data_IF_719123983050
#
_entry.id   IF_719123983050
#
_cell.length_a   1.000
_cell.length_b   1.000
_cell.length_c   1.000
_cell.angle_alpha   90.00
_cell.angle_beta   90.00
_cell.angle_gamma   90.00
#
_symmetry.space_group_name_H-M   'P 1'
#
loop_
_entity.id
_entity.type
_entity.pdbx_description
1 polymer ?
#
# COMPACT_ATOMS: atom_id res chain seq x y z
N UNK A 1 -35.36 39.01 -32.98
CA UNK A 1 -35.93 39.24 -33.46
C UNK A 1 -35.02 40.43 -34.77
N UNK A 2 -34.16 39.31 -35.63
CA UNK A 2 -33.32 39.80 -36.19
C UNK A 2 -33.80 39.78 -37.74
N UNK A 3 -34.89 39.37 -37.93
CA UNK A 3 -34.97 38.66 -39.43
C UNK A 3 -36.41 40.29 -40.26
N UNK A 4 -36.75 40.85 -39.14
CA UNK A 4 -37.59 41.92 -39.43
C UNK A 4 -37.26 43.42 -39.97
N UNK A 5 -37.74 44.19 -40.67
CA UNK A 5 -37.36 45.42 -40.92
C UNK A 5 -37.04 46.10 -39.99
N UNK A 6 -35.98 46.88 -39.58
CA UNK A 6 -35.89 47.86 -38.58
C UNK A 6 -36.21 49.20 -38.95
N UNK A 7 -37.54 50.40 -37.95
CA UNK A 7 -38.02 51.04 -37.93
C UNK A 7 -36.91 52.31 -38.53
N UNK A 8 -36.02 52.08 -37.57
CA UNK A 8 -34.93 53.33 -38.11
C UNK A 8 -34.26 53.39 -39.35
N UNK A 9 -33.75 52.01 -39.29
CA UNK A 9 -32.62 51.80 -40.26
C UNK A 9 -33.24 51.46 -41.78
N UNK A 10 -34.70 50.96 -41.47
CA UNK A 10 -35.62 50.83 -42.74
C UNK A 10 -34.57 49.59 -43.72
N UNK A 11 -34.03 48.68 -42.55
CA UNK A 11 -33.23 47.39 -43.43
C UNK A 11 -33.46 46.26 -42.50
N UNK A 12 -33.20 45.22 -43.04
CA UNK A 12 -33.22 43.97 -41.99
C UNK A 12 -31.76 43.66 -40.92
N UNK A 13 -31.52 43.85 -39.58
CA UNK A 13 -30.37 44.11 -38.83
C UNK A 13 -29.67 42.83 -39.56
N UNK A 14 -29.94 40.99 -39.74
CA UNK A 14 -29.58 40.38 -40.14
C UNK A 14 -28.85 40.68 -41.37
N UNK A 15 -29.49 41.08 -42.28
CA UNK A 15 -28.80 41.50 -43.90
C UNK A 15 -27.57 42.88 -43.63
N UNK A 16 -27.76 43.40 -43.10
CA UNK A 16 -27.09 44.52 -42.72
C UNK A 16 -25.93 44.23 -41.90
N UNK A 17 -26.08 43.36 -40.94
CA UNK A 17 -25.04 42.60 -40.60
C UNK A 17 -23.80 42.10 -41.85
N UNK A 18 -24.88 41.34 -42.35
CA UNK A 18 -24.22 40.08 -42.81
C UNK A 18 -23.21 40.85 -44.27
N UNK A 19 -24.01 41.91 -44.83
CA UNK A 19 -23.18 42.26 -45.96
C UNK A 19 -22.59 44.11 -45.78
N UNK A 20 -23.11 44.03 -45.16
CA UNK A 20 -22.54 45.81 -44.31
C UNK A 20 -21.19 45.73 -43.42
N UNK A 21 -21.60 45.62 -42.08
CA UNK A 21 -20.82 45.37 -40.92
C UNK A 21 -20.09 44.12 -40.92
N UNK A 22 -19.85 43.21 -41.25
CA UNK A 22 -19.40 41.67 -40.81
C UNK A 22 -17.80 41.96 -41.65
N UNK A 23 -17.91 42.32 -42.87
CA UNK A 23 -16.43 43.07 -43.64
C UNK A 23 -15.89 43.81 -43.50
N UNK A 24 -16.59 44.85 -42.48
CA UNK A 24 -15.51 45.49 -41.47
C UNK A 24 -15.18 45.53 -40.24
N UNK A 25 -15.75 43.90 -39.67
CA UNK A 25 -15.10 43.49 -38.80
C UNK A 25 -14.06 42.56 -38.90
N UNK A 26 -12.76 42.71 -37.51
CA UNK A 26 -11.61 42.16 -37.36
C UNK A 26 -11.97 40.56 -36.91
N UNK A 27 -11.50 39.66 -37.66
CA UNK A 27 -12.22 38.33 -37.32
C UNK A 27 -12.06 38.05 -35.68
N UNK A 28 -11.97 37.29 -35.12
CA UNK A 28 -11.69 36.91 -33.44
C UNK A 28 -10.36 35.85 -33.92
N UNK A 29 -8.97 36.11 -33.45
CA UNK A 29 -8.06 35.30 -33.34
C UNK A 29 -8.61 34.09 -33.30
N UNK A 30 -8.27 32.85 -34.18
CA UNK A 30 -8.56 31.28 -33.77
C UNK A 30 -7.94 30.73 -32.16
N UNK A 31 -6.77 31.30 -31.97
CA UNK A 31 -6.42 31.12 -30.58
C UNK A 31 -6.55 32.18 -29.46
N UNK A 32 -7.48 31.85 -28.24
CA UNK A 32 -7.89 32.56 -27.20
C UNK A 32 -6.75 33.36 -26.89
N UNK A 33 -6.91 34.87 -26.71
CA UNK A 33 -6.38 35.92 -26.02
C UNK A 33 -6.19 35.63 -24.69
N UNK A 34 -5.03 35.79 -24.05
CA UNK A 34 -4.58 35.59 -22.46
C UNK A 34 -5.84 35.99 -21.36
N UNK A 35 -6.46 37.09 -21.58
CA UNK A 35 -7.59 37.69 -21.35
C UNK A 35 -8.66 37.08 -20.83
N UNK A 36 -8.98 35.74 -21.84
CA UNK A 36 -9.99 35.34 -22.08
C UNK A 36 -10.08 34.23 -21.64
N UNK A 37 -9.04 33.38 -20.76
CA UNK A 37 -8.39 32.56 -19.53
C UNK A 37 -9.41 32.66 -18.68
N UNK A 38 -9.70 33.63 -17.94
CA UNK A 38 -10.33 33.45 -16.36
C UNK A 38 -9.34 34.06 -15.13
N UNK A 39 -9.73 33.31 -14.30
CA UNK A 39 -8.73 33.42 -13.18
C UNK A 39 -7.80 32.51 -13.00
N UNK A 40 -6.41 32.98 -12.65
CA UNK A 40 -5.21 31.99 -12.08
C UNK A 40 -5.68 31.18 -10.95
N UNK A 41 -5.31 29.85 -10.82
CA UNK A 41 -4.97 29.03 -10.03
C UNK A 41 -3.61 28.19 -10.00
N UNK A 42 -3.17 27.82 -8.82
CA UNK A 42 -2.52 27.16 -8.74
C UNK A 42 -2.68 25.48 -8.39
N UNK A 43 -2.42 24.73 -8.74
CA UNK A 43 -2.35 23.17 -8.92
C UNK A 43 -1.50 22.99 -7.41
N UNK A 44 -2.34 22.73 -6.40
CA UNK A 44 -1.21 22.09 -4.84
C UNK A 44 -0.23 21.06 -5.48
N UNK A 45 0.96 21.46 -4.61
CA UNK A 45 1.91 20.05 -5.29
C UNK A 45 1.46 18.66 -4.58
N UNK A 46 0.31 18.35 -3.44
CA UNK A 46 0.29 17.25 -2.91
C UNK A 46 -1.32 16.80 -3.55
N UNK A 47 -2.21 17.45 -4.03
CA UNK A 47 -3.32 17.04 -4.71
C UNK A 47 -3.43 17.57 -6.28
N UNK A 48 -4.30 16.80 -6.88
CA UNK A 48 -4.28 17.24 -8.45
C UNK A 48 -6.25 17.87 -8.64
N UNK A 49 -6.05 18.76 -7.65
CA UNK A 49 -7.37 19.63 -7.61
C UNK A 49 -7.62 21.01 -7.59
N UNK A 50 -8.23 21.68 -8.43
CA UNK A 50 -8.25 23.25 -7.91
C UNK A 50 -9.69 23.54 -7.22
N UNK A 51 -9.40 24.84 -6.51
CA UNK A 51 -10.53 25.47 -6.45
C UNK A 51 -11.39 26.91 -7.22
N UNK A 52 -12.58 26.81 -7.55
CA UNK A 52 -12.85 27.50 -7.94
C UNK A 52 -14.31 27.97 -7.91
N UNK A 53 -15.01 29.19 -7.46
CA UNK A 53 -16.50 29.63 -7.06
C UNK A 53 -16.74 28.40 -5.79
N UNK A 54 -15.83 28.52 -4.39
CA UNK A 54 -16.05 27.25 -3.40
C UNK A 54 -16.12 25.58 -3.95
N UNK A 55 -15.82 25.68 -4.90
CA UNK A 55 -16.00 24.03 -5.64
C UNK A 55 -14.53 23.79 -6.16
N UNK A 56 -14.73 22.60 -5.86
CA UNK A 56 -13.08 21.78 -6.10
C UNK A 56 -13.57 20.92 -7.75
N UNK A 57 -12.47 21.44 -8.18
CA UNK A 57 -12.09 20.67 -9.92
C UNK A 57 -10.92 19.76 -9.91
N UNK A 58 -11.37 18.50 -10.27
CA UNK A 58 -10.03 17.64 -10.62
C UNK A 58 -9.44 18.01 -11.94
N UNK A 59 -7.70 17.86 -12.03
CA UNK A 59 -7.10 18.20 -13.28
C UNK A 59 -5.82 17.36 -13.49
N UNK A 60 -5.34 17.03 -14.57
CA UNK A 60 -4.45 16.28 -14.64
C UNK A 60 -3.38 16.40 -13.71
N UNK A 61 -2.63 15.03 -13.25
CA UNK A 61 -1.75 14.43 -11.78
C UNK A 61 -0.22 15.80 -12.41
N UNK A 62 -0.22 15.17 -13.59
CA UNK A 62 1.05 16.03 -14.70
C UNK A 62 1.44 17.61 -14.01
N UNK A 63 -0.05 17.93 -13.60
CA UNK A 63 0.31 19.54 -13.80
C UNK A 63 0.06 19.90 -12.29
N UNK A 64 0.61 18.94 -11.22
CA UNK A 64 0.57 19.12 -9.90
C UNK A 64 1.71 20.44 -9.87
N UNK A 65 1.58 21.23 -8.93
CA UNK A 65 2.70 22.94 -8.44
C UNK A 65 2.27 23.59 -9.67
N UNK A 66 1.61 23.31 -10.91
CA UNK A 66 1.58 24.62 -12.11
C UNK A 66 0.72 24.97 -11.80
N UNK A 67 0.68 26.18 -12.57
CA UNK A 67 -0.17 27.73 -12.70
C UNK A 67 -1.54 27.05 -13.94
N UNK A 68 -2.62 27.07 -14.11
CA UNK A 68 -3.86 26.91 -14.56
C UNK A 68 -5.11 28.04 -14.85
N UNK A 69 -5.49 28.48 -15.86
CA UNK A 69 -6.32 29.37 -15.78
C UNK A 69 -7.68 28.60 -15.78
N UNK A 70 -8.92 29.37 -14.99
CA UNK A 70 -10.07 28.38 -15.12
C UNK A 70 -11.20 29.19 -15.10
N UNK A 71 -11.94 29.39 -16.17
CA UNK A 71 -13.31 29.81 -15.87
C UNK A 71 -14.53 29.29 -16.04
N UNK A 72 -15.67 30.04 -15.84
CA UNK A 72 -16.63 29.00 -15.65
C UNK A 72 -17.80 29.88 -16.66
N UNK A 73 -18.47 29.24 -17.03
CA UNK A 73 -19.50 29.54 -18.08
C UNK A 73 -20.88 28.91 -16.84
N UNK A 74 -22.20 29.56 -17.48
CA UNK A 74 -23.40 29.04 -16.64
C UNK A 74 -23.64 27.99 -16.44
N UNK A 75 -23.47 26.58 -17.28
CA UNK A 75 -23.22 25.34 -16.70
C UNK A 75 -22.05 24.68 -16.74
N UNK A 76 -20.81 25.14 -17.00
CA UNK A 76 -19.17 24.57 -17.34
C UNK A 76 -18.26 24.89 -16.72
N UNK A 77 -17.31 24.64 -15.90
CA UNK A 77 -15.93 24.95 -15.42
C UNK A 77 -14.85 24.63 -16.50
N UNK A 78 -14.05 25.85 -17.66
CA UNK A 78 -13.05 25.12 -18.20
C UNK A 78 -11.36 25.38 -17.67
N UNK A 79 -10.66 24.55 -17.54
CA UNK A 79 -9.69 24.51 -17.12
C UNK A 79 -8.41 25.23 -17.99
N UNK A 80 -7.60 25.79 -18.37
CA UNK A 80 -6.36 25.77 -19.30
C UNK A 80 -5.22 25.80 -18.66
N UNK A 81 -4.36 25.32 -19.57
CA UNK A 81 -2.62 25.08 -18.92
C UNK A 81 -2.33 26.04 -20.33
N UNK A 82 -1.08 26.86 -20.19
CA UNK A 82 -0.34 27.57 -20.57
C UNK A 82 1.29 27.23 -20.90
N UNK A 83 1.46 25.36 -21.83
CA UNK A 83 2.78 25.55 -21.71
C UNK A 83 3.61 26.09 -23.28
N UNK A 84 4.51 25.43 -22.90
CA UNK A 84 5.43 25.87 -23.95
C UNK A 84 4.63 26.06 -25.40
N UNK A 85 3.40 24.92 -25.82
CA UNK A 85 3.13 24.45 -26.94
C UNK A 85 1.60 25.75 -27.33
N UNK A 86 1.75 26.67 -26.10
CA UNK A 86 0.74 27.41 -25.72
C UNK A 86 -0.70 27.38 -25.08
N UNK A 87 -1.92 27.63 -25.28
CA UNK A 87 -2.82 27.36 -24.58
C UNK A 87 -3.58 26.23 -25.07
N UNK A 88 -3.66 25.20 -23.87
CA UNK A 88 -4.39 23.49 -24.09
C UNK A 88 -5.44 23.63 -22.75
N UNK A 89 -6.58 23.21 -23.77
CA UNK A 89 -7.86 22.88 -22.47
C UNK A 89 -7.10 21.40 -21.92
N UNK A 90 -7.19 21.50 -20.23
CA UNK A 90 -6.95 20.14 -19.67
C UNK A 90 -8.07 19.32 -19.49
N UNK A 91 -8.91 19.89 -18.58
CA UNK A 91 -10.21 19.80 -18.32
C UNK A 91 -11.49 21.02 -18.32
N UNK A 92 -12.28 19.61 -18.31
CA UNK A 92 -13.88 19.99 -18.52
C UNK A 92 -14.58 19.88 -17.90
N UNK A 93 -15.23 20.77 -16.94
CA UNK A 93 -16.60 19.78 -15.88
C UNK A 93 -17.70 20.61 -15.81
N UNK A 94 -18.78 19.78 -15.72
CA UNK A 94 -20.24 20.45 -15.30
C UNK A 94 -19.80 21.28 -13.69
N UNK A 95 -20.37 22.54 -13.92
CA UNK A 95 -20.80 23.59 -13.03
C UNK A 95 -21.05 22.90 -11.36
N UNK A 96 -20.68 22.72 -10.24
CA UNK A 96 -20.74 22.11 -9.51
C UNK A 96 -21.15 23.30 -7.88
N UNK A 97 -21.92 22.56 -7.03
CA UNK A 97 -21.71 23.14 -5.86
C UNK A 97 -21.01 23.44 -4.83
N UNK A 98 -20.59 24.34 -3.87
CA UNK A 98 -20.37 23.91 -2.87
C UNK A 98 -20.25 22.68 -2.04
N UNK A 99 -19.04 21.91 -1.71
CA UNK A 99 -19.36 20.78 -0.74
C UNK A 99 -19.18 19.51 -1.79
N UNK A 100 -19.52 19.61 -3.36
CA UNK A 100 -19.78 18.73 -4.28
C UNK A 100 -18.32 19.08 -5.22
N UNK A 101 -17.28 17.62 -4.84
CA UNK A 101 -16.33 18.26 -5.97
C UNK A 101 -16.71 17.58 -7.28
N UNK A 102 -15.83 18.04 -8.57
CA UNK A 102 -16.03 17.31 -9.92
C UNK A 102 -14.80 16.41 -9.91
N UNK A 103 -15.06 15.21 -10.31
CA UNK A 103 -13.82 14.33 -10.25
C UNK A 103 -13.77 13.63 -11.54
N UNK A 104 -12.79 13.69 -12.19
CA UNK A 104 -12.56 12.90 -13.37
C UNK A 104 -11.22 11.51 -12.70
N UNK A 105 -11.61 10.67 -12.82
CA UNK A 105 -10.81 9.54 -12.44
C UNK A 105 -9.24 9.47 -12.80
N UNK A 106 -9.26 9.71 -14.39
CA UNK A 106 -7.97 9.73 -14.90
C UNK A 106 -7.34 10.80 -14.45
N UNK A 107 -7.71 12.06 -13.88
CA UNK A 107 -6.85 12.86 -13.65
C UNK A 107 -5.52 12.22 -12.48
N UNK A 108 -6.35 11.48 -11.89
CA UNK A 108 -5.42 10.77 -10.99
C UNK A 108 -4.13 9.76 -10.98
N UNK A 109 -3.64 9.96 -10.81
CA UNK A 109 -2.32 8.71 -10.34
C UNK A 109 -2.64 7.51 -10.29
N UNK A 110 -2.69 6.53 -11.61
CA UNK A 110 -3.32 5.01 -11.17
C UNK A 110 -2.84 4.90 -9.53
N UNK A 111 -3.83 3.71 -9.11
CA UNK A 111 -3.57 3.82 -7.82
C UNK A 111 -2.54 2.86 -7.48
N UNK A 112 -1.53 3.31 -6.56
CA UNK A 112 -0.49 2.54 -6.18
C UNK A 112 -1.29 0.82 -5.99
N UNK A 113 -0.22 -0.18 -6.13
CA UNK A 113 0.02 -1.63 -5.90
C UNK A 113 -1.20 -2.08 -4.79
N UNK A 114 -2.25 -3.20 -4.91
CA UNK A 114 -3.32 -2.93 -3.95
C UNK A 114 -2.23 -3.12 -2.77
N UNK A 115 -3.11 -3.40 -1.35
CA UNK A 115 -3.14 -3.64 -0.05
C UNK A 115 -2.14 -5.28 0.24
N UNK A 116 -1.81 -5.77 -0.97
CA UNK A 116 -0.84 -6.70 -1.07
C UNK A 116 0.33 -6.48 -1.47
N UNK A 117 0.60 -5.77 -2.31
CA UNK A 117 2.00 -5.28 -3.16
C UNK A 117 2.45 -4.03 -2.08
N UNK A 118 2.45 -3.90 -0.66
CA UNK A 118 2.54 -2.69 -0.17
C UNK A 118 4.03 -2.90 0.98
N UNK A 119 5.18 -2.61 0.24
CA UNK A 119 6.47 -2.62 0.64
C UNK A 119 6.76 -2.24 1.69
N UNK A 120 6.98 -2.71 2.88
CA UNK A 120 7.44 -2.06 4.06
C UNK A 120 8.84 -1.10 3.75
N UNK A 121 8.93 -0.09 4.00
CA UNK A 121 10.14 0.80 4.03
C UNK A 121 10.19 1.48 5.34
N UNK A 122 12.13 0.97 5.41
CA UNK A 122 12.33 1.57 6.86
C UNK A 122 11.99 2.72 6.95
N UNK A 123 12.08 3.48 8.19
CA UNK A 123 11.52 5.07 8.69
C UNK A 123 13.06 5.25 9.36
N UNK A 124 13.46 4.00 10.46
CA UNK A 124 14.81 4.15 11.31
C UNK A 124 15.62 3.51 11.33
N UNK A 125 16.85 3.56 11.30
CA UNK A 125 18.23 2.73 11.41
C UNK A 125 17.84 1.32 11.42
N UNK A 126 17.26 0.89 12.83
CA UNK A 126 17.31 0.16 13.47
C UNK A 126 16.20 -0.94 12.60
N UNK A 127 14.96 -0.17 11.96
CA UNK A 127 14.44 -1.27 10.67
C UNK A 127 15.07 -1.77 9.28
N UNK A 128 16.44 -0.43 9.11
CA UNK A 128 17.32 -0.96 7.92
C UNK A 128 17.75 -2.27 8.33
N UNK A 129 18.39 -2.27 9.28
CA UNK A 129 19.37 -3.28 9.87
C UNK A 129 18.64 -4.32 10.08
N UNK A 130 17.40 -4.16 10.72
CA UNK A 130 16.56 -5.31 10.44
C UNK A 130 15.94 -6.40 9.36
N UNK A 131 15.51 -5.28 8.68
CA UNK A 131 15.04 -5.73 6.88
C UNK A 131 16.67 -5.92 6.38
N UNK A 132 17.53 -6.09 6.59
CA UNK A 132 18.82 -6.29 5.78
C UNK A 132 19.16 -7.34 6.17
N UNK A 133 18.33 -7.93 7.18
CA UNK A 133 18.59 -9.13 7.39
C UNK A 133 18.21 -10.12 6.38
N UNK A 134 16.80 -10.19 5.63
CA UNK A 134 16.32 -10.70 4.64
C UNK A 134 15.04 -10.76 4.58
N UNK A 135 13.96 -11.94 3.98
CA UNK A 135 12.40 -11.48 3.49
C UNK A 135 11.98 -12.17 4.38
N UNK A 136 12.34 -13.27 5.18
CA UNK A 136 11.72 -13.63 6.37
C UNK A 136 11.35 -12.07 7.44
N UNK A 137 12.84 -11.35 7.72
CA UNK A 137 12.40 -10.08 8.98
C UNK A 137 11.01 -9.53 7.72
N UNK A 138 10.99 -9.09 7.05
CA UNK A 138 9.75 -8.33 6.06
C UNK A 138 8.70 -9.06 6.83
N UNK A 139 8.70 -10.22 6.26
CA UNK A 139 7.10 -10.80 6.58
C UNK A 139 6.77 -10.89 8.15
N UNK A 140 8.11 -10.96 8.76
CA UNK A 140 7.73 -11.08 10.21
C UNK A 140 7.23 -9.61 10.88
N UNK A 141 7.69 -8.10 9.92
CA UNK A 141 7.43 -6.84 10.65
C UNK A 141 5.86 -6.88 10.01
N UNK A 142 5.64 -7.53 8.98
CA UNK A 142 4.09 -7.36 8.55
C UNK A 142 3.53 -7.92 8.99
N UNK A 143 3.26 -9.38 9.58
CA UNK A 143 2.80 -9.84 10.46
C UNK A 143 2.51 -9.47 11.99
N UNK A 144 3.64 -8.99 13.02
CA UNK A 144 4.08 -8.20 13.71
C UNK A 144 3.37 -7.12 14.23
N UNK A 145 3.28 -6.02 12.93
CA UNK A 145 2.14 -5.07 13.12
C UNK A 145 0.74 -5.46 12.66
N UNK A 146 0.31 -6.54 12.04
CA UNK A 146 -1.14 -6.99 11.74
C UNK A 146 -1.59 -7.09 13.13
N UNK A 147 -0.58 -8.23 13.83
CA UNK A 147 -1.31 -8.88 15.34
C UNK A 147 -0.66 -7.26 16.09
N UNK A 148 -0.93 -6.62 16.11
CA UNK A 148 -0.89 -5.54 16.83
C UNK A 148 0.21 -5.84 18.40
N UNK A 149 1.43 -6.42 17.79
CA UNK A 149 2.24 -6.79 18.88
C UNK A 149 3.01 -5.55 19.40
N UNK A 150 2.97 -5.57 20.95
CA UNK A 150 4.05 -4.66 21.47
C UNK A 150 5.54 -4.63 21.49
N UNK A 151 5.93 -3.28 21.47
CA UNK A 151 7.52 -3.38 21.70
C UNK A 151 8.39 -3.85 20.53
N UNK A 152 7.89 -3.79 19.31
CA UNK A 152 8.34 -4.09 18.20
C UNK A 152 9.86 -3.59 17.97
N UNK A 153 9.95 -2.57 18.38
CA UNK A 153 11.31 -1.97 18.05
C UNK A 153 12.26 -2.85 19.11
N UNK A 154 12.16 -3.14 20.34
CA UNK A 154 13.36 -4.24 20.96
C UNK A 154 13.19 -5.55 20.73
N UNK A 155 12.01 -5.89 20.37
CA UNK A 155 11.97 -7.36 19.60
C UNK A 155 12.93 -7.33 17.91
N UNK A 156 13.24 -6.21 17.87
CA UNK A 156 14.30 -6.23 16.06
C UNK A 156 15.63 -6.14 16.68
N UNK A 157 15.80 -5.20 17.60
CA UNK A 157 17.01 -4.72 18.41
C UNK A 157 17.78 -6.30 18.63
N UNK A 158 16.90 -6.95 19.40
CA UNK A 158 17.45 -8.25 19.96
C UNK A 158 17.61 -9.08 18.49
N UNK A 159 16.33 -9.47 17.79
CA UNK A 159 17.19 -10.09 16.51
C UNK A 159 18.04 -9.77 15.82
N UNK A 160 18.26 -8.82 15.55
CA UNK A 160 19.53 -7.94 14.77
C UNK A 160 20.42 -8.54 15.52
N UNK A 161 20.81 -8.63 17.08
CA UNK A 161 21.64 -8.80 18.16
C UNK A 161 21.55 -10.49 17.60
N UNK A 162 20.76 -11.45 17.96
CA UNK A 162 20.57 -12.94 17.56
C UNK A 162 21.50 -13.16 16.33
N UNK A 163 21.10 -12.48 15.42
CA UNK A 163 21.64 -12.95 14.27
C UNK A 163 23.38 -12.51 14.22
N UNK A 164 23.77 -11.46 14.87
CA UNK A 164 25.44 -11.18 15.00
C UNK A 164 25.97 -12.85 15.76
N UNK A 165 25.74 -13.55 16.54
CA UNK A 165 25.56 -14.89 17.20
C UNK A 165 25.52 -15.83 16.04
N UNK A 166 24.49 -16.11 15.56
CA UNK A 166 23.78 -17.78 14.66
C UNK A 166 24.04 -17.32 13.68
N UNK A 167 24.58 -15.82 12.71
CA UNK A 167 24.49 -15.81 11.37
C UNK A 167 22.51 -15.10 10.43
N UNK A 168 22.59 -14.42 9.69
CA UNK A 168 21.46 -13.87 8.92
C UNK A 168 20.57 -14.12 8.88
N UNK A 169 21.42 -15.69 7.55
CA UNK A 169 20.10 -16.66 7.12
C UNK A 169 19.59 -17.50 8.10
N UNK A 170 19.90 -17.48 9.18
CA UNK A 170 19.43 -18.68 10.17
C UNK A 170 18.30 -17.78 11.05
N UNK A 171 18.29 -16.88 10.88
CA UNK A 171 17.65 -15.61 11.70
C UNK A 171 16.86 -15.07 10.83
N UNK A 172 17.00 -14.97 9.65
CA UNK A 172 15.60 -14.65 8.60
C UNK A 172 15.04 -15.80 8.66
N UNK A 173 15.25 -17.34 7.97
CA UNK A 173 14.67 -18.22 8.00
C UNK A 173 13.55 -18.56 9.63
N UNK A 174 14.22 -18.54 10.62
CA UNK A 174 13.41 -18.45 11.87
C UNK A 174 12.66 -17.50 12.15
N UNK A 175 12.69 -16.00 11.32
CA UNK A 175 11.84 -15.12 11.61
C UNK A 175 10.64 -14.87 10.45
N UNK A 176 11.23 -15.85 9.26
CA UNK A 176 10.12 -16.30 8.51
C UNK A 176 8.89 -17.42 9.19
N UNK A 177 9.43 -18.32 9.30
CA UNK A 177 8.64 -19.38 10.72
C UNK A 177 7.78 -19.04 11.33
N UNK A 178 8.60 -17.82 12.17
CA UNK A 178 7.86 -17.56 13.75
C UNK A 178 6.73 -16.32 12.99
N UNK A 179 6.87 -15.64 11.84
CA UNK A 179 5.69 -14.65 11.41
C UNK A 179 4.61 -15.52 11.17
N UNK A 180 4.83 -16.87 10.03
CA UNK A 180 3.88 -17.54 9.78
C UNK A 180 3.20 -18.45 11.10
N UNK A 181 3.45 -18.59 12.23
CA UNK A 181 3.00 -19.30 13.30
C UNK A 181 2.69 -18.01 14.19
N UNK A 182 2.16 -16.89 13.86
CA UNK A 182 2.28 -15.97 14.50
C UNK A 182 3.03 -15.45 16.11
N UNK A 183 4.24 -16.00 16.26
CA UNK A 183 4.80 -15.97 17.29
C UNK A 183 5.69 -14.69 17.53
N UNK A 184 5.96 -13.74 18.24
CA UNK A 184 6.72 -12.81 18.48
C UNK A 184 8.05 -12.36 18.81
N UNK A 185 7.60 -13.41 20.09
CA UNK A 185 9.01 -13.74 21.08
C UNK A 185 10.40 -13.30 20.78
N UNK A 186 11.31 -12.87 21.33
CA UNK A 186 12.74 -13.61 21.71
C UNK A 186 13.20 -14.96 21.80
N UNK A 187 12.24 -15.60 22.95
CA UNK A 187 12.12 -16.87 23.47
C UNK A 187 11.77 -17.97 22.29
N UNK A 188 10.57 -17.53 21.50
CA UNK A 188 9.99 -18.36 20.31
C UNK A 188 10.89 -18.43 19.22
N UNK A 189 11.85 -17.15 18.94
CA UNK A 189 12.39 -17.53 17.47
C UNK A 189 13.50 -17.82 18.18
N UNK A 190 14.16 -18.14 19.18
CA UNK A 190 15.46 -18.93 19.70
C UNK A 190 14.59 -20.43 19.68
N UNK A 191 13.77 -21.05 20.35
CA UNK A 191 13.12 -21.85 19.91
C UNK A 191 12.89 -22.59 18.80
N UNK A 192 11.90 -21.80 17.80
CA UNK A 192 12.30 -21.86 16.52
C UNK A 192 13.45 -22.53 16.03
N UNK A 193 14.34 -21.46 15.83
CA UNK A 193 15.88 -21.95 15.39
C UNK A 193 16.25 -23.19 15.74
N UNK A 194 16.30 -23.43 17.20
CA UNK A 194 17.29 -24.73 18.28
C UNK A 194 16.07 -25.99 17.25
N UNK A 195 15.11 -25.55 17.19
CA UNK A 195 14.33 -26.65 16.50
C UNK A 195 14.76 -27.24 15.14
N UNK A 196 14.66 -26.23 14.33
CA UNK A 196 14.60 -26.15 12.93
C UNK A 196 16.43 -26.63 12.49
N UNK A 197 17.48 -26.11 13.45
CA UNK A 197 18.87 -26.58 13.53
C UNK A 197 19.25 -27.95 13.96
N UNK A 198 18.27 -28.81 14.94
CA UNK A 198 18.40 -30.30 15.26
C UNK A 198 18.02 -31.40 14.12
N UNK A 199 17.80 -30.90 12.76
CA UNK A 199 17.45 -31.29 11.73
C UNK A 199 16.67 -32.52 11.89
N UNK A 200 15.63 -32.46 12.90
CA UNK A 200 14.10 -33.19 12.67
C UNK A 200 13.58 -32.54 11.06
N UNK A 201 12.94 -33.64 10.27
CA UNK A 201 11.79 -32.57 9.28
C UNK A 201 11.45 -31.84 9.97
N UNK A 202 10.00 -30.57 9.81
CA UNK A 202 9.07 -30.32 10.36
C UNK A 202 8.27 -31.50 10.56
N UNK A 203 8.39 -31.90 11.88
CA UNK A 203 7.48 -32.70 12.72
C UNK A 203 6.37 -30.94 12.41
N UNK A 204 5.84 -31.11 11.51
CA UNK A 204 4.07 -31.12 11.82
C UNK A 204 4.06 -31.01 13.34
N UNK A 205 4.29 -29.82 14.23
CA UNK A 205 3.06 -29.46 15.13
C UNK A 205 1.97 -30.46 14.34
N UNK A 206 1.89 -31.23 15.62
CA UNK A 206 0.82 -32.35 14.60
C UNK A 206 -0.68 -31.37 15.16
N UNK A 207 -0.83 -30.47 14.97
CA UNK A 207 -2.47 -30.85 13.55
C UNK A 207 -1.99 -31.75 12.52
N UNK A 208 -1.90 -32.81 13.11
CA UNK A 208 -2.81 -33.82 12.80
C UNK A 208 -4.31 -33.39 13.56
N UNK A 209 -4.75 -32.27 12.53
CA UNK A 209 -6.17 -32.21 12.81
C UNK A 209 -6.90 -33.62 12.34
N UNK A 210 -6.80 -34.40 12.63
CA UNK A 210 -7.68 -35.89 12.60
C UNK A 210 -9.05 -35.22 12.77
N UNK A 211 -9.20 -35.23 11.13
CA UNK A 211 -10.94 -34.62 10.87
C UNK A 211 -10.83 -36.14 10.88
N UNK A 212 -12.34 -36.65 11.59
CA UNK A 212 -12.44 -37.98 11.67
C UNK A 212 -13.14 -37.81 10.27
N UNK A 213 -13.27 -38.45 9.24
CA UNK A 213 -13.80 -38.78 8.02
C UNK A 213 -14.02 -39.95 7.84
N UNK A 214 -13.37 -40.74 8.12
CA UNK A 214 -13.81 -42.31 7.82
C UNK A 214 -14.31 -43.29 8.88
N UNK A 215 -14.88 -43.97 8.42
CA UNK A 215 -15.92 -45.02 9.63
C UNK A 215 -14.48 -46.19 10.44
N UNK A 216 -13.87 -45.79 11.23
CA UNK A 216 -13.11 -47.07 11.89
C UNK A 216 -12.48 -46.27 12.48
N UNK A 217 -12.03 -44.81 12.20
CA UNK A 217 -10.46 -43.90 13.07
C UNK A 217 -10.92 -43.53 14.42
N UNK A 218 -10.64 -43.86 15.27
CA UNK A 218 -10.63 -43.04 16.81
C UNK A 218 -9.66 -42.96 17.30
N UNK A 219 -9.90 -41.56 18.33
CA UNK A 219 -8.89 -40.81 19.16
C UNK A 219 -8.61 -41.32 20.18
N UNK A 220 -8.54 -42.60 20.36
CA UNK A 220 -7.71 -43.42 21.61
C UNK A 220 -6.62 -42.81 22.04
N UNK A 221 -6.45 -41.90 23.03
CA UNK A 221 -4.80 -42.25 23.68
C UNK A 221 -5.01 -43.52 24.27
N UNK A 222 -3.51 -43.98 23.46
CA UNK A 222 -3.12 -45.51 23.16
C UNK A 222 -1.99 -45.19 24.92
N UNK A 223 -2.68 -46.35 25.60
CA UNK A 223 -1.58 -46.48 26.97
C UNK A 223 -0.35 -46.72 26.97
N UNK A 224 0.29 -46.76 25.65
CA UNK A 224 1.61 -47.47 25.07
C UNK A 224 2.85 -46.39 25.92
N UNK A 225 2.18 -45.25 26.43
CA UNK A 225 3.35 -44.47 27.38
C UNK A 225 3.50 -44.51 28.64
N UNK A 226 2.40 -45.53 28.88
CA UNK A 226 2.19 -45.96 29.90
C UNK A 226 2.93 -47.94 30.35
N UNK A 227 3.59 -48.17 29.39
CA UNK A 227 3.90 -49.32 29.06
C UNK A 227 5.26 -49.87 29.92
N UNK A 228 6.37 -48.64 30.44
CA UNK A 228 6.90 -48.53 30.54
C UNK A 228 6.94 -48.19 32.30
N UNK A 229 6.08 -48.00 32.50
CA UNK A 229 5.88 -47.35 33.94
C UNK A 229 5.53 -49.05 34.99
N UNK A 230 6.95 -49.05 35.62
CA UNK A 230 6.74 -49.89 36.28
C UNK A 230 8.06 -50.87 36.36
N UNK A 231 9.11 -50.73 35.02
CA UNK A 231 10.39 -52.02 34.74
C UNK A 231 10.97 -50.97 35.13
N UNK A 232 11.56 -51.08 36.29
CA UNK A 232 13.13 -50.92 36.47
C UNK A 232 14.33 -51.77 35.31
N UNK A 233 14.75 -50.50 35.13
CA UNK A 233 16.01 -50.53 34.61
C UNK A 233 17.16 -51.34 35.02
N UNK A 234 17.45 -52.37 35.30
CA UNK A 234 18.04 -53.37 35.80
C UNK A 234 20.24 -53.07 35.23
N UNK A 235 20.17 -51.56 36.04
CA UNK A 235 21.78 -51.72 36.07
C UNK A 235 22.16 -52.93 36.82
N UNK A 236 22.92 -53.98 35.50
CA UNK A 236 23.96 -54.71 35.73
C UNK A 236 25.16 -54.23 35.88
N UNK A 237 25.40 -53.46 37.64
CA UNK A 237 26.83 -53.39 37.77
C UNK A 237 27.39 -54.34 38.13
N UNK A 238 28.25 -55.40 37.13
CA UNK A 238 29.53 -56.34 37.47
C UNK A 238 30.60 -55.36 38.39
N UNK A 239 30.31 -55.63 39.58
CA UNK A 239 31.06 -55.08 40.51
C UNK A 239 32.07 -57.08 41.03
N UNK A 240 33.23 -56.92 40.85
CA UNK A 240 34.51 -58.27 40.31
C UNK A 240 34.51 -58.86 42.07
N UNK A 241 34.86 -60.09 42.21
CA UNK A 241 35.19 -60.96 43.64
C UNK A 241 36.44 -60.71 43.29
N UNK A 242 37.09 -59.91 44.86
CA UNK A 242 38.51 -60.35 44.93
C UNK A 242 38.67 -60.88 46.39
N UNK A 243 38.88 -61.88 46.69
CA UNK A 243 39.36 -63.10 47.41
C UNK A 243 40.67 -63.19 47.84
N UNK A 244 41.15 -62.73 49.11
CA UNK A 244 42.40 -63.25 49.86
C UNK A 244 43.65 -62.46 49.48
N UNK A 245 43.94 -62.05 50.79
CA UNK A 245 45.14 -62.42 51.37
C UNK A 245 45.21 -62.34 53.22
N UNK A 246 45.65 -63.92 53.89
CA UNK A 246 46.15 -64.12 55.10
C UNK A 246 47.71 -63.28 55.76
N UNK A 247 48.01 -62.55 56.49
CA UNK A 247 48.60 -63.21 57.02
C UNK A 247 48.58 -62.29 58.75
#
# INVERSE_FOLDING_TARGET
>A
MNSKVHRATLEIPRDMLRLIEQPKLHPVPAVPVTASFGQVRQVPPNTPMVTYEHSRYSVPHTLMGQRLWVRGTDAEVIIVHVGEQGPVEVARHELTRPGVPAIIDSHFPPASGGALERVIRPTNKAEEEFLALGAGAALWLKEAAAAGTNKIRHKMERAATLAKVMGNDVVDQGLGAAAVHHRFSHEDLVSIITNTATGQPPSTISTTRHTVTDQGQWLSQGTSAWANFGTASTNTSDDIDLEGATE
#
